data_IF_029283779985
#
_entry.id   IF_029283779985
#
_cell.length_a   1.000
_cell.length_b   1.000
_cell.length_c   1.000
_cell.angle_alpha   90.00
_cell.angle_beta   90.00
_cell.angle_gamma   90.00
#
_symmetry.space_group_name_H-M   'P 1'
#
loop_
_entity.id
_entity.type
_entity.pdbx_description
1 polymer ?
#
# COMPACT_ATOMS: atom_id res chain seq x y z
N UNK A 1 4.61 -30.10 3.65
CA UNK A 1 4.93 -28.80 2.43
C UNK A 1 4.38 -27.26 2.79
N UNK A 2 3.14 -27.40 3.16
CA UNK A 2 2.19 -26.14 3.27
C UNK A 2 2.73 -25.26 4.28
N UNK A 3 3.68 -25.23 5.12
CA UNK A 3 4.41 -24.45 5.82
C UNK A 3 5.51 -24.37 5.30
N UNK A 4 6.43 -24.60 4.76
CA UNK A 4 7.35 -24.26 3.76
C UNK A 4 7.09 -23.00 2.86
N UNK A 5 5.71 -23.67 2.03
CA UNK A 5 5.26 -22.30 0.65
C UNK A 5 4.95 -21.24 1.46
N UNK A 6 4.02 -21.08 2.98
CA UNK A 6 3.76 -20.17 3.71
C UNK A 6 5.18 -19.30 4.17
N UNK A 7 5.80 -19.81 4.43
CA UNK A 7 7.10 -18.83 4.65
C UNK A 7 8.14 -18.54 3.41
N UNK A 8 8.08 -19.08 2.75
CA UNK A 8 8.55 -18.94 1.29
C UNK A 8 7.54 -17.25 1.18
N UNK A 9 6.25 -17.21 0.77
CA UNK A 9 5.19 -16.77 0.51
C UNK A 9 5.18 -15.38 1.56
N UNK A 10 4.98 -15.62 2.55
CA UNK A 10 5.04 -14.59 3.94
C UNK A 10 6.19 -14.12 4.27
N UNK A 11 7.51 -14.68 4.04
CA UNK A 11 8.88 -13.84 4.78
C UNK A 11 9.74 -13.08 3.42
N UNK A 12 9.83 -14.45 2.85
CA UNK A 12 11.03 -14.17 1.76
C UNK A 12 10.84 -13.51 0.34
N UNK A 13 9.00 -13.46 -0.02
CA UNK A 13 8.73 -12.95 -1.21
C UNK A 13 8.57 -11.35 -0.61
N UNK A 14 8.04 -11.10 0.37
CA UNK A 14 7.78 -9.64 0.59
C UNK A 14 9.14 -8.87 1.16
N UNK A 15 10.12 -9.71 1.60
CA UNK A 15 11.63 -9.43 2.19
C UNK A 15 12.74 -9.29 0.49
N UNK A 16 12.09 -9.81 -0.24
CA UNK A 16 12.90 -9.92 -1.84
C UNK A 16 12.14 -8.47 -2.20
N UNK A 17 11.12 -8.20 -2.51
CA UNK A 17 10.52 -6.70 -2.69
C UNK A 17 10.80 -5.56 -2.02
N UNK A 18 11.06 -6.07 -0.74
CA UNK A 18 11.58 -4.61 0.31
C UNK A 18 12.90 -4.32 -0.40
N UNK A 19 13.75 -5.50 -0.53
CA UNK A 19 15.23 -5.19 -0.91
C UNK A 19 15.30 -4.77 -2.41
N UNK A 20 14.42 -4.74 -3.19
CA UNK A 20 14.15 -4.38 -4.72
C UNK A 20 13.95 -2.84 -4.71
N UNK A 21 12.70 -2.89 -3.68
CA UNK A 21 12.37 -1.21 -3.46
C UNK A 21 13.78 -0.64 -2.74
N UNK A 22 14.07 -1.29 -1.61
CA UNK A 22 14.98 -0.34 -1.35
C UNK A 22 16.37 0.23 -2.24
N UNK A 23 16.42 -0.51 -3.22
CA UNK A 23 17.37 -0.66 -4.07
C UNK A 23 17.28 0.38 -5.02
N UNK A 24 16.09 0.34 -5.70
CA UNK A 24 15.07 1.30 -6.20
C UNK A 24 15.33 2.47 -5.84
N UNK A 25 14.74 3.06 -4.78
CA UNK A 25 14.89 3.75 -4.19
C UNK A 25 16.18 4.47 -4.16
N UNK A 26 16.71 3.97 -3.74
CA UNK A 26 18.36 4.65 -3.48
C UNK A 26 18.86 4.58 -4.94
N UNK A 27 18.56 3.68 -5.94
CA UNK A 27 19.35 4.03 -7.34
C UNK A 27 18.86 5.15 -8.15
N UNK A 28 17.20 5.52 -8.19
CA UNK A 28 16.45 6.39 -8.78
C UNK A 28 16.13 7.25 -8.17
N UNK A 29 16.31 8.76 -8.19
CA UNK A 29 15.32 9.31 -7.43
C UNK A 29 14.49 10.01 -8.61
N UNK A 30 13.40 9.25 -9.26
CA UNK A 30 12.21 9.65 -9.89
C UNK A 30 11.06 10.06 -8.84
N UNK A 31 11.61 11.49 -8.74
CA UNK A 31 10.44 12.77 -8.49
C UNK A 31 9.46 12.24 -9.76
N UNK A 32 8.47 11.06 -9.09
CA UNK A 32 7.56 11.10 -10.08
C UNK A 32 6.44 12.51 -9.93
N UNK A 33 6.83 13.19 -10.92
CA UNK A 33 5.36 14.12 -10.58
C UNK A 33 4.35 14.02 -11.03
N UNK A 34 3.37 13.80 -10.38
CA UNK A 34 1.65 13.70 -9.87
C UNK A 34 1.17 14.42 -11.45
N UNK A 35 1.08 14.01 -12.73
CA UNK A 35 0.00 14.21 -13.69
C UNK A 35 -1.40 14.86 -12.84
N UNK A 36 -1.81 14.24 -12.18
CA UNK A 36 -3.65 14.66 -11.45
C UNK A 36 -2.83 16.00 -11.41
N UNK A 37 -2.44 16.86 -10.41
CA UNK A 37 -1.71 18.20 -9.58
C UNK A 37 -1.52 18.52 -11.13
N UNK A 38 -0.79 18.08 -11.79
CA UNK A 38 -0.03 19.03 -12.94
C UNK A 38 -1.07 19.59 -13.76
N UNK A 39 -1.80 18.78 -14.03
CA UNK A 39 -3.20 19.22 -14.73
C UNK A 39 -4.67 19.71 -14.25
N UNK A 40 -4.79 19.46 -12.94
CA UNK A 40 -6.12 20.07 -12.08
C UNK A 40 -5.25 20.62 -11.25
N UNK A 41 -3.87 21.34 -10.52
CA UNK A 41 -3.49 22.03 -9.53
C UNK A 41 -3.96 20.97 -7.98
N UNK A 42 -4.48 19.92 -8.17
CA UNK A 42 -4.81 19.31 -6.81
C UNK A 42 -4.46 17.80 -6.83
N UNK A 43 -4.33 17.86 -5.28
CA UNK A 43 -3.58 16.85 -4.47
C UNK A 43 -4.70 15.84 -4.45
N UNK A 44 -4.26 15.16 -5.51
CA UNK A 44 -5.41 14.00 -5.24
C UNK A 44 -4.49 12.81 -4.19
N UNK A 45 -5.92 11.85 -3.48
CA UNK A 45 -5.73 10.93 -3.01
C UNK A 45 -4.04 10.25 -2.49
N UNK A 46 -3.60 9.59 -3.70
CA UNK A 46 -2.31 8.81 -4.07
C UNK A 46 -0.84 10.37 -3.86
N UNK A 47 -1.12 11.31 -3.74
CA UNK A 47 -0.23 12.56 -4.00
C UNK A 47 0.78 12.20 -3.36
N UNK A 48 2.12 12.47 -3.23
CA UNK A 48 3.11 12.09 -2.09
C UNK A 48 3.39 10.40 -1.80
N UNK A 49 2.43 9.61 -1.92
CA UNK A 49 2.58 8.02 -1.67
C UNK A 49 3.94 7.54 -1.77
N UNK A 50 4.83 7.90 -3.07
CA UNK A 50 5.95 7.27 -3.58
C UNK A 50 7.15 8.26 -2.03
N UNK A 51 6.81 9.42 -1.95
CA UNK A 51 7.88 9.96 -1.28
C UNK A 51 7.37 9.68 0.48
N UNK A 52 6.11 9.00 0.42
CA UNK A 52 6.02 8.67 2.03
C UNK A 52 6.22 7.10 2.27
N UNK A 53 6.46 6.17 1.41
CA UNK A 53 7.07 4.73 1.13
C UNK A 53 8.37 5.30 1.06
N UNK A 54 9.36 5.94 0.20
CA UNK A 54 10.25 6.36 0.90
C UNK A 54 10.94 7.03 2.01
N UNK A 55 9.94 7.52 2.70
CA UNK A 55 10.22 8.09 3.92
C UNK A 55 10.23 6.96 4.93
N UNK A 56 9.40 6.26 4.40
CA UNK A 56 9.10 5.18 5.43
C UNK A 56 10.27 4.09 5.79
N UNK A 57 10.81 3.60 4.24
CA UNK A 57 12.07 3.10 4.13
C UNK A 57 13.31 3.34 4.93
N UNK A 58 13.50 4.75 4.72
CA UNK A 58 14.24 5.47 5.90
C UNK A 58 14.33 5.36 7.24
N UNK A 59 13.01 5.47 7.22
CA UNK A 59 12.42 5.01 8.95
C UNK A 59 12.34 6.20 9.11
N UNK A 60 12.49 7.23 8.72
CA UNK A 60 11.47 8.41 9.22
C UNK A 60 10.27 8.97 8.76
N UNK A 61 9.10 8.20 9.77
CA UNK A 61 7.80 7.62 9.43
C UNK A 61 6.94 8.93 9.81
N UNK A 62 7.70 10.33 10.62
CA UNK A 62 6.87 11.05 10.78
C UNK A 62 6.48 11.85 9.23
N UNK A 63 7.88 11.98 8.39
CA UNK A 63 7.87 12.43 7.05
C UNK A 63 6.83 11.89 5.98
N UNK A 64 7.19 10.53 6.54
CA UNK A 64 5.96 9.87 5.66
C UNK A 64 4.49 9.98 5.76
N UNK A 65 4.01 10.56 7.35
CA UNK A 65 2.58 11.06 7.32
C UNK A 65 2.49 12.11 6.89
N UNK A 66 3.56 13.33 6.70
CA UNK A 66 3.31 14.60 6.08
C UNK A 66 3.44 14.74 4.57
N UNK A 67 4.31 13.58 4.10
CA UNK A 67 4.05 13.63 2.49
C UNK A 67 2.64 12.88 2.10
N UNK A 68 1.83 11.67 2.79
CA UNK A 68 0.71 11.05 2.34
C UNK A 68 -0.07 10.47 3.61
N UNK A 69 -0.64 11.04 4.53
CA UNK A 69 -1.26 10.89 5.85
C UNK A 69 -2.08 9.43 5.91
N UNK A 70 -2.66 8.95 4.56
CA UNK A 70 -3.50 7.81 4.26
C UNK A 70 -1.92 6.99 4.36
N UNK A 71 -1.08 6.79 4.24
CA UNK A 71 -0.44 5.95 3.73
C UNK A 71 0.27 5.08 4.30
N UNK A 72 -0.30 4.88 5.46
CA UNK A 72 -0.48 3.39 6.62
C UNK A 72 -2.16 2.62 6.45
N UNK A 73 -2.52 3.44 6.00
CA UNK A 73 -4.06 2.90 5.87
C UNK A 73 -3.84 1.91 4.82
N UNK A 74 -3.29 2.33 3.50
CA UNK A 74 -2.71 1.85 1.90
C UNK A 74 -2.16 0.71 2.26
N UNK A 75 -0.77 0.97 3.31
CA UNK A 75 0.09 -0.16 3.15
C UNK A 75 -0.77 -1.11 3.65
N UNK A 76 -1.08 -0.64 4.71
CA UNK A 76 -1.92 -2.17 5.53
C UNK A 76 -3.13 -2.51 4.84
N UNK A 77 -3.85 -2.14 4.13
CA UNK A 77 -4.86 -2.63 3.08
C UNK A 77 -4.26 -3.26 1.99
N UNK A 78 -2.96 -3.05 1.89
CA UNK A 78 -1.97 -3.39 0.49
C UNK A 78 -1.34 -5.13 0.84
N UNK A 79 -0.73 -5.20 2.31
CA UNK A 79 -0.45 -5.96 3.01
C UNK A 79 -1.65 -6.71 3.48
N UNK A 80 -2.68 -6.65 3.64
CA UNK A 80 -3.92 -7.81 4.00
C UNK A 80 -4.45 -8.19 2.03
N UNK A 81 -4.59 -7.26 1.42
CA UNK A 81 -4.54 -8.02 -0.14
C UNK A 81 -3.70 -9.14 -0.20
N UNK A 82 -2.88 -8.92 -0.45
CA UNK A 82 -1.68 -9.82 -0.18
C UNK A 82 -1.63 -11.10 -0.09
N UNK A 83 -2.24 -11.40 1.52
CA UNK A 83 -2.41 -12.30 2.57
C UNK A 83 -3.64 -12.69 1.33
N UNK A 84 -4.58 -12.47 1.69
CA UNK A 84 -5.93 -12.66 0.38
C UNK A 84 -4.97 -13.63 -0.53
N UNK A 85 -4.46 -12.56 -1.73
CA UNK A 85 -4.15 -13.29 -2.58
C UNK A 85 -3.51 -14.53 -2.59
N UNK A 86 -2.09 -14.47 -2.03
CA UNK A 86 -1.83 -15.62 -1.33
C UNK A 86 -2.70 -16.61 -1.26
N UNK A 87 -3.37 -16.57 0.16
CA UNK A 87 -4.40 -17.78 0.64
C UNK A 87 -5.24 -18.10 -0.39
N UNK A 88 -5.45 -17.23 -1.42
CA UNK A 88 -6.81 -18.24 -2.49
C UNK A 88 -6.47 -18.62 -4.16
N UNK A 89 -5.08 -17.76 -4.16
CA UNK A 89 -4.64 -18.01 -5.21
C UNK A 89 -3.45 -19.11 -5.39
N UNK A 90 -2.48 -19.14 -4.46
CA UNK A 90 -1.52 -19.60 -4.46
C UNK A 90 -1.44 -20.86 -3.83
N UNK A 91 -2.41 -20.71 -2.37
CA UNK A 91 -2.31 -22.31 -1.13
C UNK A 91 -3.80 -22.79 -1.78
N UNK A 92 -4.69 -22.42 -2.87
CA UNK A 92 -5.67 -22.34 -3.29
C UNK A 92 -6.78 -23.12 -1.98
N UNK A 93 -6.42 -21.98 -0.58
CA UNK A 93 -7.41 -21.92 0.14
C UNK A 93 -8.70 -21.14 -0.17
N UNK A 94 -9.44 -21.51 -0.29
CA UNK A 94 -10.72 -20.71 -0.67
C UNK A 94 -11.59 -20.55 0.66
N UNK A 95 -11.64 -21.17 1.61
CA UNK A 95 -12.22 -21.19 2.70
C UNK A 95 -11.55 -19.80 3.04
N UNK A 96 -10.79 -19.39 3.39
CA UNK A 96 -10.05 -18.33 3.64
C UNK A 96 -10.57 -17.32 3.28
N UNK A 97 -10.55 -16.94 1.96
CA UNK A 97 -11.45 -15.69 1.54
C UNK A 97 -12.69 -15.82 1.92
N UNK A 98 -13.53 -16.85 2.09
CA UNK A 98 -15.18 -16.67 2.02
C UNK A 98 -14.89 -16.48 4.09
N UNK A 99 -14.18 -16.56 3.93
CA UNK A 99 -14.22 -15.74 6.09
C UNK A 99 -14.03 -14.60 6.22
N UNK A 100 -12.34 -14.14 5.50
CA UNK A 100 -11.59 -13.28 5.83
C UNK A 100 -11.86 -11.68 4.72
N UNK A 101 -12.08 -12.38 3.95
CA UNK A 101 -12.66 -11.18 2.35
C UNK A 101 -13.09 -10.00 2.73
N UNK A 102 -12.59 -8.98 2.27
CA UNK A 102 -13.65 -7.43 2.67
C UNK A 102 -15.37 -7.51 2.62
N UNK A 103 -16.15 -7.25 3.60
CA UNK A 103 -17.20 -6.89 3.34
C UNK A 103 -17.46 -5.09 2.44
N UNK A 104 -18.73 -5.75 1.84
CA UNK A 104 -18.93 -4.38 1.25
C UNK A 104 -18.99 -3.26 2.18
N UNK A 105 -19.57 -3.31 3.16
CA UNK A 105 -19.49 -1.88 4.06
C UNK A 105 -17.60 -1.64 4.43
N UNK A 106 -16.81 -2.50 4.19
CA UNK A 106 -15.89 -2.30 4.26
C UNK A 106 -15.70 -1.21 3.16
N UNK A 107 -15.65 -2.23 2.19
CA UNK A 107 -14.95 -1.37 0.91
C UNK A 107 -15.73 0.19 0.61
N UNK A 108 -17.01 0.26 1.29
CA UNK A 108 -17.74 1.28 1.38
C UNK A 108 -16.66 2.22 1.81
N UNK A 109 -16.44 2.31 3.28
CA UNK A 109 -16.37 2.87 4.40
C UNK A 109 -14.85 3.36 4.14
N UNK A 110 -14.18 2.74 3.20
CA UNK A 110 -12.66 3.18 2.92
C UNK A 110 -12.90 3.92 2.00
N UNK A 111 -13.68 3.98 0.68
CA UNK A 111 -13.97 4.80 -0.46
C UNK A 111 -14.27 5.87 0.44
N UNK A 112 -15.21 5.92 1.62
CA UNK A 112 -15.89 7.09 1.48
C UNK A 112 -14.78 8.19 2.75
N UNK A 113 -13.81 7.17 3.04
CA UNK A 113 -12.23 8.05 4.04
C UNK A 113 -11.45 8.47 2.96
N UNK A 114 -11.24 7.79 2.01
CA UNK A 114 -10.48 8.31 0.70
C UNK A 114 -10.94 9.76 0.13
N UNK A 115 -12.65 10.08 -0.30
CA UNK A 115 -13.13 11.00 -0.27
C UNK A 115 -13.18 11.98 0.29
N UNK A 116 -13.33 11.46 1.64
CA UNK A 116 -12.84 12.91 2.85
C UNK A 116 -11.77 13.25 3.16
N UNK A 117 -10.33 12.53 2.44
CA UNK A 117 -9.05 12.95 2.81
C UNK A 117 -8.76 14.37 1.60
N UNK A 118 -9.63 13.30 0.79
CA UNK A 118 -9.29 14.44 -0.62
C UNK A 118 -9.72 15.56 -0.98
N UNK A 119 -11.35 15.94 -0.14
CA UNK A 119 -11.45 17.30 0.30
C UNK A 119 -10.80 18.00 1.38
N UNK A 120 -10.58 17.15 2.25
CA UNK A 120 -9.53 17.94 3.51
C UNK A 120 -8.21 18.83 2.83
N UNK A 121 -7.80 17.56 1.96
CA UNK A 121 -6.53 18.07 1.64
C UNK A 121 -6.31 18.82 0.29
N UNK A 122 -7.69 19.56 0.10
CA UNK A 122 -7.57 20.15 -1.61
C UNK A 122 -8.41 21.49 -1.00
N UNK A 123 -8.86 21.53 0.23
CA UNK A 123 -9.37 23.17 1.17
C UNK A 123 -8.27 23.75 1.66
#
# INVERSE_FOLDING_TARGET
MRIFFRILLYAVFPLGILLIVVKGLSSFPVIVNCSIKDYTGWDCPGCGGQRAVDAIVQGKFKDAFYYNQLIYIYLSVIAYIYVLFVEYYLLKNKRFMQRYGFSTRFAFLFIVIIFLFFIIRNI
#
